data_IF_502578216373
#
_entry.id   IF_502578216373
#
_cell.length_a   1.000
_cell.length_b   1.000
_cell.length_c   1.000
_cell.angle_alpha   90.00
_cell.angle_beta   90.00
_cell.angle_gamma   90.00
#
_symmetry.space_group_name_H-M   'P 1'
#
loop_
_entity.id
_entity.type
_entity.pdbx_description
1 polymer ?
#
# COMPACT_ATOMS: atom_id res chain seq x y z
N UNK A 1 -3.56 -21.47 6.64
CA UNK A 1 -3.43 -21.22 7.63
C UNK A 1 -2.18 -20.96 8.46
N UNK A 2 -0.61 -21.46 8.21
CA UNK A 2 0.60 -21.37 8.62
C UNK A 2 0.86 -20.29 8.39
N UNK A 3 0.90 -20.26 6.83
CA UNK A 3 1.61 -18.74 6.04
C UNK A 3 0.72 -17.70 6.64
N UNK A 4 -0.32 -17.55 6.63
CA UNK A 4 -0.88 -16.51 7.46
C UNK A 4 -0.56 -16.34 8.61
N UNK A 5 -0.08 -17.14 9.46
CA UNK A 5 0.43 -16.66 10.84
C UNK A 5 1.82 -16.18 10.89
N UNK A 6 2.75 -16.73 9.93
CA UNK A 6 3.83 -15.86 9.44
C UNK A 6 3.82 -14.35 9.39
N UNK A 7 2.83 -13.89 8.12
CA UNK A 7 2.77 -12.98 8.03
C UNK A 7 1.81 -12.04 8.95
N UNK A 8 1.07 -12.50 9.88
CA UNK A 8 0.51 -11.84 11.02
C UNK A 8 1.42 -11.38 12.26
N UNK A 9 2.19 -12.64 12.59
CA UNK A 9 3.85 -12.22 13.57
C UNK A 9 4.65 -11.22 13.06
N UNK A 10 5.08 -11.37 11.97
CA UNK A 10 5.88 -10.15 10.90
C UNK A 10 5.36 -8.68 10.90
N UNK A 11 3.81 -8.57 11.13
CA UNK A 11 2.63 -7.49 11.45
C UNK A 11 3.22 -6.61 12.73
N UNK A 12 2.88 -7.69 13.69
CA UNK A 12 2.13 -7.75 15.53
C UNK A 12 3.46 -7.69 16.57
N UNK A 13 4.58 -8.75 16.05
CA UNK A 13 5.07 -9.37 17.30
C UNK A 13 6.23 -9.48 17.11
N UNK A 14 7.21 -9.62 18.09
CA UNK A 14 8.85 -9.60 19.02
C UNK A 14 8.54 -11.03 19.16
N UNK A 15 9.31 -12.07 18.57
CA UNK A 15 10.69 -12.22 18.17
C UNK A 15 9.99 -11.97 16.29
N UNK A 16 10.38 -11.34 15.51
CA UNK A 16 9.52 -11.50 13.82
C UNK A 16 10.58 -12.11 13.10
N UNK A 17 9.98 -13.39 12.07
CA UNK A 17 10.31 -14.09 11.61
C UNK A 17 11.53 -13.56 10.51
N UNK A 18 11.99 -14.70 10.20
CA UNK A 18 13.36 -14.20 8.97
C UNK A 18 12.80 -13.47 7.71
N UNK A 19 13.68 -12.65 6.98
CA UNK A 19 13.10 -11.91 5.68
C UNK A 19 12.42 -12.85 4.93
N UNK A 20 13.36 -14.17 4.60
CA UNK A 20 13.30 -14.81 3.81
C UNK A 20 11.67 -15.79 3.93
N UNK A 21 11.03 -16.31 5.40
CA UNK A 21 10.19 -16.83 5.50
C UNK A 21 8.92 -15.97 5.08
N UNK A 22 9.15 -14.79 5.78
CA UNK A 22 8.06 -13.68 4.98
C UNK A 22 7.81 -13.34 3.55
N UNK A 23 8.65 -13.70 2.99
CA UNK A 23 8.70 -13.61 1.35
C UNK A 23 8.27 -14.74 1.01
N UNK A 24 8.35 -15.90 1.46
CA UNK A 24 8.05 -17.47 0.71
C UNK A 24 6.47 -16.99 1.23
N UNK A 25 6.02 -16.66 2.44
CA UNK A 25 4.78 -16.43 3.09
C UNK A 25 4.18 -15.54 1.72
N UNK A 26 4.41 -14.14 1.34
CA UNK A 26 4.01 -13.58 0.79
C UNK A 26 3.56 -14.00 -0.68
N UNK A 27 4.85 -14.78 -1.08
CA UNK A 27 4.46 -15.40 -2.44
C UNK A 27 3.58 -16.25 -2.50
N UNK A 28 3.57 -17.40 -1.44
CA UNK A 28 2.04 -18.50 -1.11
C UNK A 28 0.89 -17.75 -1.31
N UNK A 29 0.80 -16.38 -0.38
CA UNK A 29 -0.71 -15.94 -0.30
C UNK A 29 -0.91 -15.81 -1.53
N UNK A 30 -0.11 -15.06 -2.45
CA UNK A 30 -0.48 -14.34 -3.62
C UNK A 30 -0.90 -15.52 -4.77
N UNK A 31 -0.03 -16.40 -4.68
CA UNK A 31 -0.21 -18.08 -5.32
C UNK A 31 -1.53 -18.35 -4.83
N UNK A 32 -2.22 -18.61 -3.94
CA UNK A 32 -3.21 -18.58 -3.08
C UNK A 32 -4.12 -17.97 -3.85
N UNK A 33 -3.82 -16.64 -3.55
CA UNK A 33 -5.45 -15.73 -4.11
C UNK A 33 -5.62 -15.59 -5.42
N UNK A 34 -4.52 -15.91 -6.63
CA UNK A 34 -4.53 -16.07 -8.13
C UNK A 34 -5.45 -17.85 -8.50
N UNK A 35 -4.96 -19.06 -7.74
CA UNK A 35 -5.49 -20.12 -7.67
C UNK A 35 -6.93 -20.05 -7.76
N UNK A 36 -7.82 -19.65 -6.18
CA UNK A 36 -8.68 -19.46 -5.29
C UNK A 36 -9.45 -18.81 -6.24
N UNK A 37 -8.90 -17.19 -6.97
CA UNK A 37 -9.69 -15.87 -7.73
C UNK A 37 -10.07 -15.37 -7.14
N UNK A 38 -9.75 -14.65 -5.36
CA UNK A 38 -10.31 -14.47 -4.47
C UNK A 38 -10.66 -12.74 -4.74
N UNK A 39 -11.57 -12.11 -4.06
CA UNK A 39 -12.02 -11.20 -4.74
C UNK A 39 -12.42 -9.98 -3.21
N UNK A 40 -11.67 -9.10 -3.59
CA UNK A 40 -11.92 -7.99 -2.20
C UNK A 40 -12.51 -6.75 -2.43
N UNK A 41 -13.71 -6.37 -1.59
CA UNK A 41 -13.99 -4.73 -2.21
C UNK A 41 -12.97 -3.52 -1.58
N UNK A 42 -13.19 -2.63 -2.04
CA UNK A 42 -12.80 -1.44 -1.77
C UNK A 42 -12.79 -0.95 -0.10
N UNK A 43 -14.00 -1.39 0.65
CA UNK A 43 -14.14 -1.06 1.61
C UNK A 43 -13.47 -2.13 2.47
N UNK A 44 -12.95 -2.85 2.22
CA UNK A 44 -12.16 -4.06 3.22
C UNK A 44 -10.40 -3.28 3.17
N UNK A 45 -9.90 -2.31 2.22
CA UNK A 45 -8.41 -1.58 2.15
C UNK A 45 -9.16 -0.33 3.32
N UNK A 46 -10.09 0.31 3.37
CA UNK A 46 -10.15 1.45 4.35
C UNK A 46 -9.71 1.15 5.78
N UNK A 47 -9.11 2.38 5.98
CA UNK A 47 -8.93 2.57 7.04
C UNK A 47 -6.97 2.85 7.35
N UNK A 48 -6.11 2.92 8.07
CA UNK A 48 -5.01 2.87 8.30
C UNK A 48 -4.12 1.69 8.19
N UNK A 49 -2.82 1.53 7.79
CA UNK A 49 -2.00 0.81 7.17
C UNK A 49 -0.61 0.99 7.62
N UNK A 50 -0.02 0.74 8.47
CA UNK A 50 1.90 0.95 8.92
C UNK A 50 2.16 -0.24 7.96
N UNK A 51 3.31 0.36 6.99
CA UNK A 51 4.33 -0.25 6.44
C UNK A 51 5.16 -1.51 7.32
N UNK A 52 5.27 -2.69 6.96
CA UNK A 52 5.78 -3.69 7.72
C UNK A 52 7.21 -4.20 7.25
N UNK A 53 7.06 -4.45 5.70
CA UNK A 53 7.84 -5.04 5.39
C UNK A 53 7.70 -4.81 3.84
N UNK A 54 8.82 -4.80 2.90
CA UNK A 54 9.12 -4.84 1.76
C UNK A 54 9.99 -5.82 1.11
N UNK A 55 9.69 -5.45 -0.55
CA UNK A 55 10.80 -6.14 -0.90
C UNK A 55 11.58 -5.24 -2.32
N UNK A 56 12.54 -5.32 -3.17
CA UNK A 56 13.19 -4.77 -4.32
C UNK A 56 12.38 -4.73 -5.19
N UNK A 57 11.73 -3.83 -6.28
CA UNK A 57 11.51 -4.25 -7.57
C UNK A 57 12.10 -5.08 -7.90
N UNK A 58 11.60 -5.38 -9.71
CA UNK A 58 12.16 -7.01 -10.53
C UNK A 58 13.53 -5.83 -10.83
N UNK A 59 13.56 -5.02 -11.14
CA UNK A 59 14.49 -4.06 -12.28
C UNK A 59 16.34 -3.87 -10.65
N UNK A 60 15.68 -3.55 -9.79
CA UNK A 60 16.82 -3.72 -8.29
C UNK A 60 16.78 -4.87 -8.57
N UNK A 61 16.48 -6.24 -8.12
CA UNK A 61 17.03 -7.48 -8.23
C UNK A 61 17.81 -7.87 -9.14
N UNK A 62 17.65 -7.55 -10.62
CA UNK A 62 18.12 -8.07 -11.63
C UNK A 62 19.56 -7.32 -11.62
N UNK A 63 19.86 -5.81 -11.27
CA UNK A 63 21.16 -5.08 -11.27
C UNK A 63 22.04 -5.21 -9.71
N UNK A 64 21.62 -5.90 -9.32
CA UNK A 64 22.52 -6.28 -7.80
C UNK A 64 22.57 -7.71 -7.84
N UNK A 65 23.71 -8.01 -8.42
CA UNK A 65 24.12 -9.61 -8.22
C UNK A 65 24.53 -9.88 -6.82
N UNK A 66 23.24 -10.26 -6.45
CA UNK A 66 23.18 -11.04 -4.69
C UNK A 66 23.27 -9.41 -4.32
N UNK A 67 22.22 -9.38 -2.82
CA UNK A 67 22.62 -8.49 -1.78
C UNK A 67 21.34 -7.09 -2.12
N UNK A 68 20.41 -7.48 -2.82
CA UNK A 68 18.86 -6.65 -2.33
C UNK A 68 18.21 -8.00 -1.74
N UNK A 69 18.48 -8.13 -0.50
CA UNK A 69 18.18 -9.20 0.45
C UNK A 69 16.71 -9.61 -0.13
N UNK A 70 16.10 -10.93 0.66
CA UNK A 70 14.85 -11.65 0.09
C UNK A 70 13.50 -10.46 0.61
N UNK A 71 13.91 -9.85 1.57
CA UNK A 71 13.33 -8.73 1.58
C UNK A 71 13.62 -7.73 3.26
N UNK A 72 13.34 -6.71 3.71
CA UNK A 72 13.40 -5.84 4.51
C UNK A 72 12.15 -5.71 5.78
N UNK A 73 12.59 -5.93 6.96
CA UNK A 73 11.26 -4.57 7.53
C UNK A 73 11.66 -2.99 8.11
N UNK A 74 10.97 -2.11 8.10
CA UNK A 74 10.93 -0.62 7.97
C UNK A 74 10.62 -0.46 9.80
N UNK A 75 12.07 -0.29 9.87
CA UNK A 75 12.38 0.20 11.71
C UNK A 75 11.73 1.13 11.88
N UNK A 76 10.74 0.47 13.27
CA UNK A 76 9.38 1.91 13.53
C UNK A 76 10.45 3.17 14.48
N UNK A 77 11.51 3.15 14.98
CA UNK A 77 12.33 4.19 15.47
C UNK A 77 13.10 4.85 14.36
N UNK A 78 12.98 4.23 13.58
CA UNK A 78 13.83 5.24 11.90
C UNK A 78 12.47 5.76 11.40
N UNK A 79 11.43 5.33 11.12
CA UNK A 79 10.18 5.83 10.39
C UNK A 79 9.43 5.52 10.54
N UNK A 80 7.67 6.18 10.69
CA UNK A 80 6.32 6.04 10.51
C UNK A 80 5.64 5.55 9.42
N UNK A 81 5.91 5.01 8.55
CA UNK A 81 5.31 5.03 7.20
C UNK A 81 3.75 4.67 7.38
N UNK A 82 2.62 5.12 7.09
CA UNK A 82 1.68 4.55 7.02
C UNK A 82 0.78 4.57 5.47
N UNK A 83 -0.05 4.05 4.71
CA UNK A 83 -1.33 4.49 4.12
C UNK A 83 -2.20 4.27 4.36
N UNK A 84 -2.98 5.41 4.09
CA UNK A 84 -4.75 4.99 4.59
C UNK A 84 -5.43 5.24 3.15
N UNK A 85 -6.68 4.57 3.47
CA UNK A 85 -7.75 4.49 2.17
C UNK A 85 -8.86 4.84 2.68
N UNK A 86 -9.41 5.92 2.00
CA UNK A 86 -11.07 6.11 2.51
C UNK A 86 -12.01 6.22 1.15
N UNK A 87 -13.19 5.87 1.21
CA UNK A 87 -14.11 5.76 0.08
C UNK A 87 -14.51 7.41 0.00
N UNK A 88 -14.90 8.23 -1.14
CA UNK A 88 -15.62 8.97 -1.43
C UNK A 88 -17.05 8.84 -0.86
N UNK A 89 -17.47 10.00 -0.13
CA UNK A 89 -19.12 9.82 -0.22
C UNK A 89 -19.75 9.67 -1.41
N UNK A 90 -20.75 8.67 -1.59
CA UNK A 90 -21.94 8.97 -2.05
C UNK A 90 -23.24 9.09 -1.79
N UNK A 91 -24.44 9.68 -2.42
CA UNK A 91 -25.59 10.10 -2.24
C UNK A 91 -25.92 9.13 -0.94
N UNK A 92 -26.94 8.79 -0.63
CA UNK A 92 -28.07 8.11 0.65
C UNK A 92 -29.05 7.11 -0.39
N UNK A 93 -28.79 5.85 -1.07
CA UNK A 93 -29.04 4.70 -1.38
C UNK A 93 -28.69 4.77 -3.30
N UNK A 94 -27.34 5.48 -3.06
CA UNK A 94 -26.42 5.00 -3.71
C UNK A 94 -25.04 3.74 -3.54
N UNK A 95 -24.75 2.73 -5.16
CA UNK A 95 -23.82 1.66 -4.37
C UNK A 95 -22.90 2.08 -3.95
N UNK A 96 -22.08 1.57 -2.82
CA UNK A 96 -20.63 2.29 -1.99
C UNK A 96 -19.84 2.46 -3.66
N UNK A 97 -19.21 3.23 -3.59
CA UNK A 97 -18.07 3.46 -4.77
C UNK A 97 -16.55 3.15 -4.52
N UNK A 98 -16.24 2.64 -5.96
CA UNK A 98 -14.83 2.09 -5.49
C UNK A 98 -13.68 2.91 -6.22
N UNK A 99 -13.95 4.67 -6.12
CA UNK A 99 -13.42 5.77 -6.01
C UNK A 99 -12.95 6.05 -4.46
N UNK A 100 -12.17 6.95 -4.77
CA UNK A 100 -11.25 6.91 -3.17
C UNK A 100 -10.58 7.73 -3.20
N UNK A 101 -9.47 8.06 -1.69
CA UNK A 101 -8.62 8.99 -1.87
C UNK A 101 -7.74 7.99 -0.96
N UNK A 102 -5.85 7.95 -1.50
CA UNK A 102 -5.01 7.56 -0.97
C UNK A 102 -4.20 8.45 0.11
N UNK A 103 -3.74 8.28 0.98
CA UNK A 103 -2.66 8.65 1.80
C UNK A 103 -1.51 7.79 2.30
N UNK A 104 -0.23 8.81 1.71
CA UNK A 104 1.47 7.88 2.10
C UNK A 104 1.93 8.67 2.78
N UNK A 105 1.64 9.08 4.13
CA UNK A 105 2.25 9.17 5.14
C UNK A 105 3.58 8.62 5.50
N UNK A 106 4.67 9.64 5.92
CA UNK A 106 6.21 9.20 6.55
C UNK A 106 6.56 10.21 7.69
N UNK A 107 6.30 10.08 8.92
CA UNK A 107 6.96 10.39 9.93
C UNK A 107 8.82 10.15 10.49
N UNK A 108 9.26 11.16 10.50
CA UNK A 108 10.76 11.06 10.71
C UNK A 108 10.93 12.12 11.57
N UNK A 109 11.00 11.71 12.86
CA UNK A 109 10.89 12.60 14.37
C UNK A 109 9.87 13.57 14.59
N UNK A 110 10.04 14.97 14.54
CA UNK A 110 9.20 15.87 14.34
C UNK A 110 7.96 16.23 13.15
N UNK A 111 9.33 15.72 11.68
CA UNK A 111 8.65 16.20 10.47
C UNK A 111 7.24 14.89 10.20
N UNK A 112 6.47 14.65 9.64
CA UNK A 112 5.42 14.35 8.16
C UNK A 112 5.57 14.90 7.21
N UNK A 113 5.53 14.45 6.11
CA UNK A 113 4.93 14.49 4.49
C UNK A 113 4.30 13.58 4.61
N UNK A 114 3.22 13.98 3.85
CA UNK A 114 2.02 13.36 3.29
C UNK A 114 1.65 13.34 2.04
N UNK A 115 1.53 12.13 1.06
CA UNK A 115 1.76 12.10 -0.46
C UNK A 115 -0.11 11.84 -0.27
N UNK A 116 -0.84 12.59 -0.80
CA UNK A 116 -2.51 12.31 -1.27
C UNK A 116 -2.81 12.26 -2.73
N UNK A 117 -3.28 11.62 -3.03
CA UNK A 117 -4.85 11.69 -4.24
C UNK A 117 -5.90 10.66 -4.48
N UNK A 118 -6.43 10.41 -5.50
CA UNK A 118 -7.38 9.89 -5.72
C UNK A 118 -6.73 8.38 -6.43
N UNK A 119 -7.79 7.52 -5.52
CA UNK A 119 -7.74 6.30 -5.64
C UNK A 119 -8.79 5.47 -6.91
N UNK A 120 -8.81 4.15 -7.83
CA UNK A 120 -10.09 3.54 -8.22
C UNK A 120 -9.53 1.95 -7.85
N UNK A 121 -10.57 1.20 -7.33
CA UNK A 121 -10.59 -0.18 -7.46
C UNK A 121 -11.11 -0.63 -8.14
N UNK A 122 -10.54 -1.76 -8.99
CA UNK A 122 -10.71 -2.87 -9.93
C UNK A 122 -10.84 -4.14 -9.18
N UNK A 123 -11.97 -4.07 -8.86
CA UNK A 123 -12.44 -5.40 -8.30
C UNK A 123 -12.02 -6.83 -8.86
N UNK A 124 -12.44 -6.93 -10.21
CA UNK A 124 -12.16 -7.96 -11.04
C UNK A 124 -10.34 -8.30 -11.17
N UNK A 125 -9.73 -7.51 -10.73
CA UNK A 125 -8.21 -7.67 -10.79
C UNK A 125 -7.48 -7.11 -9.13
N UNK A 126 -8.56 -7.33 -8.06
CA UNK A 126 -8.00 -6.61 -6.84
C UNK A 126 -6.94 -5.30 -7.12
N UNK A 127 -7.03 -5.13 -7.88
CA UNK A 127 -5.99 -3.72 -8.26
C UNK A 127 -6.61 -2.18 -7.85
N UNK A 128 -5.77 -1.87 -6.96
CA UNK A 128 -5.80 -0.37 -6.49
C UNK A 128 -4.64 0.67 -7.36
N UNK A 129 -5.38 1.58 -8.48
CA UNK A 129 -4.78 2.31 -8.89
C UNK A 129 -5.03 3.66 -8.27
N UNK A 130 -4.04 4.73 -8.68
CA UNK A 130 -3.95 5.44 -7.11
C UNK A 130 -2.90 6.32 -8.13
N UNK A 131 -2.76 7.87 -7.45
CA UNK A 131 -1.77 8.67 -8.44
C UNK A 131 -1.73 9.55 -6.80
N UNK A 132 0.03 10.15 -6.73
CA UNK A 132 -0.06 11.24 -5.27
C UNK A 132 -0.30 12.57 -6.46
N UNK A 133 -1.01 13.60 -6.35
CA UNK A 133 -1.12 14.42 -7.00
C UNK A 133 -0.79 15.85 -5.36
N UNK A 134 -1.08 15.45 -4.38
CA UNK A 134 -1.02 16.82 -3.16
C UNK A 134 0.01 16.02 -2.48
N UNK A 135 0.48 17.19 -1.81
CA UNK A 135 1.59 17.20 -0.73
C UNK A 135 0.98 18.31 0.72
N UNK A 136 1.24 17.32 1.76
CA UNK A 136 0.83 18.26 2.99
C UNK A 136 2.57 17.92 4.01
N UNK A 137 2.83 19.07 4.15
CA UNK A 137 3.92 18.88 5.00
C UNK A 137 3.56 19.36 6.69
N UNK A 138 3.50 18.53 7.67
CA UNK A 138 3.42 19.21 8.90
C UNK A 138 5.49 18.73 9.81
N UNK A 139 4.92 19.86 10.69
CA UNK A 139 6.03 20.04 11.59
C UNK A 139 5.54 20.06 13.00
N UNK A 140 5.87 19.20 14.27
CA UNK A 140 5.11 19.26 15.34
C UNK A 140 3.62 18.93 15.40
N UNK A 141 2.98 18.36 14.44
CA UNK A 141 2.08 18.19 14.00
C UNK A 141 1.35 19.65 13.48
N UNK A 142 1.96 20.41 13.26
CA UNK A 142 1.39 21.84 12.57
C UNK A 142 1.36 21.47 11.12
N UNK A 143 0.81 22.23 10.07
CA UNK A 143 0.68 22.20 9.20
C UNK A 143 1.27 23.28 8.50
N UNK A 144 2.87 23.10 7.97
CA UNK A 144 3.58 24.38 7.10
C UNK A 144 3.44 24.00 5.65
N UNK A 145 2.66 23.88 4.84
CA UNK A 145 2.47 23.49 3.70
C UNK A 145 1.46 22.59 3.28
N UNK A 146 0.43 22.78 2.56
CA UNK A 146 -0.74 21.88 1.69
C UNK A 146 -0.98 22.24 0.68
N UNK A 147 -0.80 21.41 -0.94
CA UNK A 147 -1.22 21.89 -1.98
C UNK A 147 -1.11 20.49 -2.89
N UNK A 148 -1.00 21.02 -3.95
CA UNK A 148 -0.54 20.66 -5.66
C UNK A 148 0.37 19.99 -5.49
N UNK A 149 1.35 19.22 -5.61
CA UNK A 149 2.84 18.48 -6.50
C UNK A 149 2.15 19.54 -7.66
N UNK A 150 3.92 19.18 -8.12
CA UNK A 150 4.19 19.68 -9.42
C UNK A 150 3.17 19.05 -10.66
N UNK A 151 2.41 19.75 -11.30
CA UNK A 151 1.38 19.50 -12.09
C UNK A 151 0.12 18.51 -11.52
N UNK A 152 -0.07 18.72 -10.51
CA UNK A 152 -1.18 17.59 -9.39
C UNK A 152 -2.27 17.77 -10.27
N UNK A 153 -2.72 19.27 -10.31
CA UNK A 153 -4.09 19.28 -10.39
C UNK A 153 -4.64 18.54 -12.01
N UNK A 154 -3.90 18.96 -12.59
CA UNK A 154 -4.18 18.75 -14.08
C UNK A 154 -4.18 16.94 -14.23
N UNK A 155 -3.19 16.01 -13.30
CA UNK A 155 -3.26 14.82 -13.14
C UNK A 155 -4.69 14.26 -12.35
N UNK A 156 -4.54 14.68 -11.39
CA UNK A 156 -5.87 14.52 -10.75
C UNK A 156 -7.28 14.50 -11.36
N UNK A 157 -7.39 15.25 -12.46
CA UNK A 157 -8.52 16.09 -13.26
C UNK A 157 -8.22 14.96 -14.34
N UNK A 158 -7.20 14.26 -15.36
CA UNK A 158 -7.50 13.17 -16.14
C UNK A 158 -7.17 11.51 -15.53
N UNK A 159 -7.19 11.66 -13.77
CA UNK A 159 -7.14 10.07 -13.45
C UNK A 159 -8.05 8.96 -13.55
N UNK A 160 -9.17 9.69 -13.70
CA UNK A 160 -10.11 8.41 -13.80
C UNK A 160 -10.77 8.66 -15.50
N UNK A 161 -10.11 8.77 -16.40
CA UNK A 161 -10.00 8.70 -17.97
C UNK A 161 -8.94 7.92 -18.76
N UNK A 162 -7.74 7.77 -17.24
CA UNK A 162 -6.54 6.71 -17.49
C UNK A 162 -6.90 5.17 -17.50
N UNK A 163 -5.91 4.16 -18.04
CA UNK A 163 -6.29 3.06 -18.51
C UNK A 163 -5.25 2.89 -17.00
N UNK A 164 -5.50 2.07 -15.99
CA UNK A 164 -4.38 1.49 -15.09
C UNK A 164 -3.04 0.97 -15.28
N UNK A 165 -3.06 0.46 -17.16
CA UNK A 165 -1.74 0.34 -17.63
C UNK A 165 -0.53 1.66 -17.39
N UNK A 166 -1.49 2.98 -17.51
CA UNK A 166 -0.08 4.12 -17.04
C UNK A 166 -0.50 4.52 -16.21
N UNK A 167 -1.05 4.14 -14.93
CA UNK A 167 -0.97 4.36 -13.62
C UNK A 167 -0.56 3.75 -12.26
N UNK A 168 0.06 4.00 -11.52
CA UNK A 168 0.52 3.55 -10.27
C UNK A 168 -0.72 2.94 -10.04
N UNK A 169 0.01 1.37 -9.35
CA UNK A 169 -1.33 0.46 -8.45
C UNK A 169 -0.36 -0.62 -7.09
N UNK A 170 -1.37 -0.81 -6.71
CA UNK A 170 -1.50 -1.85 -6.39
C UNK A 170 -1.73 -2.96 -6.43
N UNK A 171 -1.18 -4.27 -6.70
CA UNK A 171 -2.20 -5.94 -6.79
C UNK A 171 -2.93 -6.32 -5.50
N UNK A 172 -3.52 -5.98 -4.73
CA UNK A 172 -4.19 -6.62 -3.75
C UNK A 172 -4.09 -8.36 -4.28
N UNK A 173 -2.88 -8.92 -2.72
CA UNK A 173 -3.56 -10.59 -2.89
C UNK A 173 -3.81 -10.91 -1.49
N UNK A 174 -3.59 -10.73 -0.42
CA UNK A 174 -3.98 -10.61 1.12
C UNK A 174 -4.65 -9.46 1.57
N UNK A 175 -5.90 -9.40 1.92
CA UNK A 175 -6.57 -8.29 3.04
C UNK A 175 -7.59 -9.34 4.06
N UNK A 176 -6.96 -8.88 5.35
CA UNK A 176 -7.31 -9.49 6.82
C UNK A 176 -7.71 -8.25 7.29
N UNK A 177 -8.08 -8.58 8.50
CA UNK A 177 -8.76 -7.16 9.62
C UNK A 177 -7.02 -7.36 10.12
N UNK A 178 -6.22 -7.59 10.16
CA UNK A 178 -4.71 -7.47 10.96
C UNK A 178 -3.69 -6.87 9.98
N UNK A 179 -4.02 -7.36 8.57
CA UNK A 179 -2.78 -7.54 7.74
C UNK A 179 -3.07 -7.06 6.23
N UNK A 180 -2.64 -6.30 5.19
CA UNK A 180 -2.78 -6.05 3.89
C UNK A 180 -1.74 -6.57 3.43
N UNK A 181 -1.48 -6.94 1.97
CA UNK A 181 -0.69 -7.36 1.10
C UNK A 181 -1.02 -7.01 -0.34
N UNK A 182 0.09 -6.60 -0.72
CA UNK A 182 0.24 -6.36 -2.16
C UNK A 182 1.41 -6.57 -2.99
N UNK A 183 1.28 -6.66 -4.45
CA UNK A 183 2.53 -6.47 -5.47
C UNK A 183 2.35 -4.91 -5.82
N UNK A 184 3.08 -4.15 -5.87
CA UNK A 184 3.29 -3.16 -6.77
C UNK A 184 4.04 -3.14 -8.06
N UNK A 185 3.45 -2.20 -9.03
CA UNK A 185 3.73 -2.31 -10.47
C UNK A 185 5.00 -2.25 -10.51
N UNK A 186 5.86 -1.89 -9.96
CA UNK A 186 7.68 -2.93 -9.99
C UNK A 186 7.77 -3.99 -9.45
N UNK A 187 6.63 -4.68 -9.34
CA UNK A 187 6.57 -5.85 -9.01
C UNK A 187 7.20 -6.61 -7.68
N UNK A 188 7.64 -5.38 -6.97
CA UNK A 188 7.98 -5.44 -5.37
C UNK A 188 6.96 -5.64 -4.59
N UNK A 189 6.88 -6.91 -3.36
CA UNK A 189 5.71 -7.51 -2.67
C UNK A 189 6.15 -6.12 -1.16
N UNK A 190 5.00 -5.88 -0.72
CA UNK A 190 4.37 -5.35 0.56
C UNK A 190 3.82 -5.88 1.54
N UNK A 191 4.16 -5.94 2.99
CA UNK A 191 3.07 -5.97 3.88
C UNK A 191 3.01 -5.12 4.91
N UNK A 192 1.33 -4.73 5.00
CA UNK A 192 1.13 -3.57 6.07
C UNK A 192 0.62 -4.57 7.62
N UNK A 193 0.47 -3.77 8.52
CA UNK A 193 -0.06 -4.21 9.48
C UNK A 193 -1.20 -3.32 10.02
N UNK A 194 -2.91 -3.49 10.38
CA UNK A 194 -3.45 -2.26 11.04
C UNK A 194 -2.86 -1.26 11.96
N UNK A 195 -3.78 -0.32 11.63
CA UNK A 195 -3.04 0.35 12.84
C UNK A 195 -3.83 1.02 13.72
#
# INVERSE_FOLDING_TARGET
MENISILEQAAKSHPKPSSAAVVAALLEAEKNAKKNKIRYSFEQLTGNWRLCFITGTKKTRQKAGVVLGAGRYIPEWVAKIQIAYSVEPVAEGEKPSEIGRVENSVLVGAIELTLSGPTKFLVNQNILAFDFTRITVKLLGKSLYQGFIRGGESREAEFFNLSVGKQAFFAYFLVEDGIIAARGRGGGLALWGRV
#
